data_IF_351517468092
#
_entry.id   IF_351517468092
#
_cell.length_a   1.000
_cell.length_b   1.000
_cell.length_c   1.000
_cell.angle_alpha   90.00
_cell.angle_beta   90.00
_cell.angle_gamma   90.00
#
_symmetry.space_group_name_H-M   'P 1'
#
loop_
_entity.id
_entity.type
_entity.pdbx_description
1 polymer ?
#
# COMPACT_ATOMS: atom_id res chain seq x y z
N UNK A 1 16.96 31.04 -17.42
CA UNK A 1 17.70 32.06 -16.68
C UNK A 1 18.72 31.46 -16.40
N UNK A 2 19.95 31.72 -16.53
CA UNK A 2 21.36 31.23 -16.27
C UNK A 2 21.27 31.46 -14.84
N UNK A 3 21.46 30.46 -13.97
CA UNK A 3 22.15 30.69 -12.29
C UNK A 3 23.32 31.17 -12.09
N UNK A 4 23.01 31.66 -11.00
CA UNK A 4 24.38 32.79 -10.67
C UNK A 4 25.83 31.43 -10.23
N UNK A 5 26.87 32.21 -10.46
CA UNK A 5 27.60 30.74 -10.02
C UNK A 5 27.98 30.23 -8.83
N UNK A 6 27.23 31.07 -7.68
CA UNK A 6 27.28 30.57 -6.19
C UNK A 6 25.81 29.43 -6.37
N UNK A 7 24.89 29.87 -6.93
CA UNK A 7 24.05 28.87 -6.88
C UNK A 7 24.21 27.57 -8.29
N UNK A 8 24.75 27.85 -9.00
CA UNK A 8 25.35 26.27 -9.55
C UNK A 8 26.39 25.57 -8.68
N UNK A 9 27.53 26.44 -8.37
CA UNK A 9 28.18 25.66 -6.85
C UNK A 9 27.47 25.09 -6.37
N UNK A 10 26.59 25.41 -5.89
CA UNK A 10 25.92 24.86 -4.24
C UNK A 10 24.87 23.89 -5.45
N UNK A 11 24.49 23.63 -6.57
CA UNK A 11 23.85 22.24 -7.01
C UNK A 11 24.65 21.14 -7.19
N UNK A 12 26.27 21.78 -7.81
CA UNK A 12 26.91 20.66 -8.01
C UNK A 12 27.91 20.12 -7.23
N UNK A 13 27.92 20.96 -5.69
CA UNK A 13 28.34 20.47 -4.51
C UNK A 13 26.87 19.06 -4.00
N UNK A 14 25.86 19.45 -4.10
CA UNK A 14 24.53 18.63 -3.78
C UNK A 14 24.61 17.22 -5.25
N UNK A 15 24.81 17.45 -6.18
CA UNK A 15 24.95 16.54 -7.02
C UNK A 15 26.14 15.59 -6.71
N UNK A 16 27.16 15.69 -6.33
CA UNK A 16 28.37 15.13 -6.04
C UNK A 16 28.15 14.30 -4.37
N UNK A 17 27.34 14.69 -3.87
CA UNK A 17 26.53 14.42 -2.21
C UNK A 17 25.74 13.40 -2.99
N UNK A 18 24.74 13.30 -3.42
CA UNK A 18 23.77 12.61 -4.12
C UNK A 18 24.49 11.30 -4.77
N UNK A 19 25.10 11.72 -5.94
CA UNK A 19 26.39 10.25 -6.71
C UNK A 19 27.16 9.79 -5.17
N UNK A 20 27.53 10.31 -4.30
CA UNK A 20 28.08 9.92 -3.68
C UNK A 20 27.75 8.21 -2.55
N UNK A 21 26.37 9.11 -2.13
CA UNK A 21 25.55 8.31 -1.14
C UNK A 21 24.50 7.04 -1.84
N UNK A 22 24.37 7.70 -3.11
CA UNK A 22 23.38 7.08 -3.63
C UNK A 22 23.18 5.43 -3.68
N UNK A 23 24.45 4.52 -3.40
CA UNK A 23 23.85 3.14 -2.84
C UNK A 23 24.28 2.87 -1.61
N UNK A 24 24.31 4.09 -0.55
CA UNK A 24 24.98 3.30 0.45
C UNK A 24 23.46 3.54 1.47
N UNK A 25 22.27 4.18 0.73
CA UNK A 25 20.92 3.79 2.02
C UNK A 25 20.73 2.76 2.61
N UNK A 26 21.63 1.30 2.34
CA UNK A 26 20.96 -0.21 2.81
C UNK A 26 20.13 0.06 4.27
N UNK A 27 19.93 0.80 4.63
CA UNK A 27 19.24 0.90 6.18
C UNK A 27 17.52 1.05 5.81
N UNK A 28 17.39 1.42 4.73
CA UNK A 28 16.07 1.41 3.87
C UNK A 28 15.37 0.97 2.90
N UNK A 29 14.38 0.30 2.59
CA UNK A 29 13.70 -0.72 1.20
C UNK A 29 13.49 0.31 0.39
N UNK A 30 14.74 0.77 -0.49
CA UNK A 30 14.56 1.96 -1.53
C UNK A 30 15.53 1.24 -2.45
N UNK A 31 14.78 1.59 -3.95
CA UNK A 31 15.67 1.57 -5.04
C UNK A 31 16.71 2.59 -5.45
N UNK A 32 17.89 2.23 -5.74
CA UNK A 32 18.87 3.43 -6.36
C UNK A 32 19.14 2.92 -7.48
N UNK A 33 18.63 2.53 -8.13
CA UNK A 33 19.20 2.55 -9.79
C UNK A 33 17.69 2.73 -10.72
N UNK A 34 17.58 4.47 -10.58
CA UNK A 34 16.91 4.68 -11.26
C UNK A 34 17.35 5.24 -13.06
N UNK A 35 16.49 4.85 -13.88
CA UNK A 35 17.31 5.28 -15.23
C UNK A 35 15.72 6.25 -15.80
N UNK A 36 15.77 7.66 -15.32
CA UNK A 36 14.64 8.38 -15.85
C UNK A 36 14.83 9.41 -17.32
N UNK A 37 15.94 8.76 -18.23
CA UNK A 37 15.95 9.45 -18.96
C UNK A 37 14.87 9.19 -20.30
N UNK A 38 14.44 8.39 -20.70
CA UNK A 38 13.00 7.98 -21.30
C UNK A 38 12.41 9.21 -21.02
N UNK A 39 11.70 9.24 -19.27
CA UNK A 39 10.45 10.28 -19.13
C UNK A 39 11.03 12.01 -19.20
N UNK A 40 12.29 11.93 -18.76
CA UNK A 40 12.82 13.09 -18.37
C UNK A 40 12.43 14.46 -19.53
N UNK A 41 12.34 14.03 -20.67
CA UNK A 41 11.36 15.09 -21.82
C UNK A 41 10.17 15.55 -21.10
N UNK A 42 9.10 15.30 -21.09
CA UNK A 42 8.08 15.41 -20.10
C UNK A 42 8.23 15.76 -19.16
N UNK A 43 9.35 16.10 -18.48
CA UNK A 43 8.89 17.10 -17.48
C UNK A 43 8.81 18.62 -17.47
N UNK A 44 9.03 18.73 -18.84
CA UNK A 44 8.68 20.29 -19.52
C UNK A 44 7.14 20.61 -19.66
N UNK A 45 6.26 19.63 -19.28
CA UNK A 45 4.62 19.96 -19.24
C UNK A 45 4.25 19.91 -18.15
N UNK A 46 3.28 20.63 -18.16
CA UNK A 46 2.43 20.97 -16.98
C UNK A 46 1.43 19.56 -17.09
N UNK A 47 1.97 18.03 -17.07
CA UNK A 47 1.00 16.89 -16.88
C UNK A 47 0.19 16.91 -15.43
N UNK A 48 -0.74 16.58 -15.59
CA UNK A 48 -1.57 15.96 -14.08
C UNK A 48 -2.96 15.48 -14.39
N UNK A 49 -3.19 14.16 -14.04
CA UNK A 49 -4.04 12.90 -13.71
C UNK A 49 -5.47 13.35 -12.91
N UNK A 50 -6.00 14.57 -13.14
CA UNK A 50 -7.27 15.32 -12.73
C UNK A 50 -8.62 14.73 -12.48
N UNK A 51 -8.77 13.74 -11.76
CA UNK A 51 -9.87 12.76 -11.72
C UNK A 51 -9.92 11.50 -12.22
N UNK A 52 -10.51 11.12 -12.42
CA UNK A 52 -10.97 9.25 -12.75
C UNK A 52 -10.25 8.86 -14.28
N UNK A 53 -9.18 7.75 -14.42
CA UNK A 53 -8.82 7.32 -15.87
C UNK A 53 -9.69 6.62 -16.21
N UNK A 54 -10.83 6.41 -15.84
CA UNK A 54 -12.15 5.52 -16.47
C UNK A 54 -12.86 7.10 -17.01
N UNK A 55 -12.79 8.02 -16.33
CA UNK A 55 -14.13 9.06 -17.28
C UNK A 55 -13.43 10.27 -18.06
N UNK A 56 -14.23 11.02 -18.90
CA UNK A 56 -13.74 12.26 -19.69
C UNK A 56 -13.17 13.09 -18.53
N UNK A 57 -12.15 13.46 -19.15
CA UNK A 57 -11.03 14.87 -18.49
C UNK A 57 -11.18 15.85 -19.84
N UNK A 58 -10.87 16.74 -19.28
CA UNK A 58 -11.01 17.96 -20.30
C UNK A 58 -9.54 18.20 -20.25
N UNK A 59 -8.80 18.30 -19.22
CA UNK A 59 -7.53 18.37 -19.45
C UNK A 59 -5.95 17.41 -20.09
N UNK A 60 -6.43 18.01 -20.97
CA UNK A 60 -5.50 17.45 -21.99
C UNK A 60 -3.95 16.67 -21.53
N UNK A 61 -2.89 17.41 -20.93
CA UNK A 61 -1.95 17.06 -20.73
C UNK A 61 -1.79 16.36 -19.37
N UNK A 62 -2.73 15.02 -19.46
CA UNK A 62 -2.82 13.80 -18.57
C UNK A 62 -1.95 12.70 -19.30
N UNK A 63 -1.73 11.58 -18.03
CA UNK A 63 -1.18 10.72 -18.47
C UNK A 63 -2.71 9.49 -18.05
N UNK A 64 -3.60 9.32 -18.47
CA UNK A 64 -4.21 8.38 -17.93
C UNK A 64 -4.17 6.89 -18.40
N UNK A 65 -3.97 7.27 -20.20
CA UNK A 65 -3.43 5.68 -20.50
C UNK A 65 -2.65 5.41 -19.76
N UNK A 66 -1.47 5.59 -19.24
CA UNK A 66 -0.61 4.91 -19.04
C UNK A 66 -0.98 5.05 -17.50
N UNK A 67 -1.37 5.36 -16.89
CA UNK A 67 -2.00 5.03 -15.50
C UNK A 67 -2.61 3.76 -15.73
N UNK A 68 -3.75 3.66 -16.85
CA UNK A 68 -4.20 2.70 -16.60
C UNK A 68 -4.00 1.04 -17.50
N UNK A 69 -2.66 1.32 -18.06
CA UNK A 69 -1.31 0.40 -18.62
C UNK A 69 -0.95 -0.06 -16.61
N UNK A 70 -0.52 0.87 -16.12
CA UNK A 70 0.09 0.51 -14.95
C UNK A 70 -0.90 -0.34 -14.00
N UNK A 71 -2.04 0.47 -13.99
CA UNK A 71 -3.13 -0.60 -13.01
C UNK A 71 -3.41 -2.13 -13.78
N UNK A 72 -4.01 -2.46 -14.72
CA UNK A 72 -3.91 -3.38 -15.58
C UNK A 72 -2.42 -4.00 -15.87
N UNK A 73 -1.38 -4.11 -15.67
CA UNK A 73 -0.20 -4.75 -15.57
C UNK A 73 -0.66 -5.05 -13.76
N UNK A 74 -0.54 -4.52 -12.97
CA UNK A 74 -0.85 -4.68 -11.35
C UNK A 74 -2.22 -6.04 -11.20
N UNK A 75 -3.47 -5.80 -11.94
CA UNK A 75 -4.27 -6.50 -11.84
C UNK A 75 -3.54 -7.98 -12.33
N UNK A 76 -3.01 -7.96 -13.30
CA UNK A 76 -2.60 -8.98 -14.37
C UNK A 76 -1.45 -9.77 -12.61
N UNK A 77 -0.57 -8.64 -12.44
CA UNK A 77 0.21 -9.49 -11.41
C UNK A 77 -0.34 -10.17 -9.81
N UNK A 78 -1.79 -9.72 -9.37
CA UNK A 78 -2.38 -9.59 -8.66
C UNK A 78 -3.54 -10.79 -9.05
N UNK A 79 -3.57 -11.42 -10.13
CA UNK A 79 -4.17 -11.95 -10.72
C UNK A 79 -6.22 -11.34 -10.27
N UNK A 80 -6.38 -10.32 -10.36
CA UNK A 80 -7.60 -9.52 -10.47
C UNK A 80 -8.37 -9.22 -11.73
N UNK A 81 -9.64 -10.25 -11.79
CA UNK A 81 -9.90 -9.99 -13.18
C UNK A 81 -10.02 -8.16 -13.55
N UNK A 82 -9.61 -7.67 -14.66
CA UNK A 82 -9.29 -6.18 -15.05
C UNK A 82 -10.54 -5.50 -14.79
N UNK A 83 -11.87 -6.09 -15.02
CA UNK A 83 -13.18 -5.16 -15.35
C UNK A 83 -13.92 -5.30 -13.54
N UNK A 84 -13.37 -6.04 -12.77
CA UNK A 84 -13.16 -5.91 -11.59
C UNK A 84 -12.53 -5.29 -11.00
N UNK A 85 -11.30 -4.73 -11.32
CA UNK A 85 -10.31 -3.60 -10.69
C UNK A 85 -11.06 -2.46 -11.00
N UNK A 86 -10.31 -0.96 -9.92
CA UNK A 86 -10.11 0.03 -10.06
C UNK A 86 -9.35 0.15 -8.89
N UNK A 87 -8.67 1.23 -9.37
CA UNK A 87 -7.31 1.93 -8.40
C UNK A 87 -6.63 3.10 -9.19
N UNK A 88 -5.95 3.72 -8.20
CA UNK A 88 -5.20 4.67 -8.97
C UNK A 88 -3.72 5.06 -8.66
N UNK A 89 -2.57 5.72 -9.22
CA UNK A 89 -1.37 5.82 -9.09
C UNK A 89 -1.15 6.81 -7.89
N UNK A 90 -0.54 6.10 -6.83
CA UNK A 90 -0.64 7.21 -5.35
C UNK A 90 1.15 7.41 -5.53
N UNK A 91 1.37 8.34 -4.45
CA UNK A 91 2.79 9.11 -4.47
C UNK A 91 3.07 7.99 -2.78
N UNK A 92 2.85 7.55 -2.74
CA UNK A 92 3.42 6.27 -1.66
C UNK A 92 2.81 5.54 -1.12
N UNK A 93 3.00 4.25 -0.12
CA UNK A 93 2.05 3.63 0.66
C UNK A 93 1.41 4.41 1.93
N UNK A 94 1.76 5.53 2.38
CA UNK A 94 0.86 5.71 3.25
C UNK A 94 -0.11 6.74 2.26
N UNK A 95 -0.75 7.02 1.12
CA UNK A 95 -1.53 7.53 0.40
C UNK A 95 -2.57 6.59 0.09
N UNK A 96 -1.83 5.38 -0.20
CA UNK A 96 -2.65 3.68 -0.33
C UNK A 96 -3.18 3.69 0.44
N UNK A 97 -2.36 3.54 1.40
CA UNK A 97 -2.98 2.32 3.14
C UNK A 97 -4.29 3.95 3.20
N UNK A 98 -4.14 5.08 3.26
CA UNK A 98 -5.28 5.78 3.99
C UNK A 98 -6.48 5.63 2.87
N UNK A 99 -6.55 5.45 1.59
CA UNK A 99 -7.19 5.55 0.94
C UNK A 99 -8.10 3.95 1.06
N UNK A 100 -7.41 3.11 1.05
CA UNK A 100 -7.90 1.83 1.84
C UNK A 100 -8.95 1.80 3.04
N UNK A 101 -8.38 2.18 4.14
CA UNK A 101 -9.27 2.61 5.17
C UNK A 101 -9.91 3.62 5.45
N UNK A 102 -9.87 4.25 4.06
CA UNK A 102 -10.90 5.80 3.92
C UNK A 102 -12.05 4.64 3.10
N UNK A 103 -12.22 3.61 1.88
CA UNK A 103 -12.82 2.51 1.24
C UNK A 103 -13.39 1.40 2.75
N UNK A 104 -12.47 1.00 3.46
CA UNK A 104 -12.84 0.37 4.51
C UNK A 104 -14.44 0.83 5.61
N UNK A 105 -13.50 2.57 5.72
CA UNK A 105 -15.02 2.90 6.84
C UNK A 105 -15.86 3.27 5.98
N UNK A 106 -15.92 3.74 4.28
CA UNK A 106 -17.26 4.32 3.85
C UNK A 106 -18.27 3.40 3.62
N UNK A 107 -17.60 1.80 3.56
CA UNK A 107 -18.43 0.26 3.46
C UNK A 107 -18.94 0.03 5.15
N UNK A 108 -18.06 0.37 6.26
CA UNK A 108 -18.50 -0.11 7.10
C UNK A 108 -18.15 1.18 8.30
N UNK A 109 -18.89 2.57 7.96
CA UNK A 109 -18.79 2.90 9.06
C UNK A 109 -18.67 3.20 10.36
N UNK A 110 -19.33 2.35 11.12
CA UNK A 110 -19.15 2.20 12.41
C UNK A 110 -18.38 1.10 13.16
N UNK A 111 -17.77 0.95 12.18
CA UNK A 111 -16.98 -0.59 12.57
C UNK A 111 -15.29 -0.05 13.30
N UNK A 112 -14.87 -1.27 13.79
CA UNK A 112 -13.43 -1.51 14.69
C UNK A 112 -12.73 -2.06 13.27
N UNK A 113 -11.75 -1.08 13.06
CA UNK A 113 -10.23 -1.41 12.53
C UNK A 113 -9.21 -2.32 12.86
N UNK A 114 -9.17 -3.53 13.21
CA UNK A 114 -7.71 -4.17 13.46
C UNK A 114 -6.95 -4.43 13.00
N UNK A 115 -5.45 -4.13 13.26
CA UNK A 115 -3.79 -3.92 12.47
C UNK A 115 -3.36 -4.48 13.50
N UNK A 116 -2.43 -5.58 13.31
CA UNK A 116 -1.38 -6.05 14.09
C UNK A 116 -0.55 -5.00 14.96
N UNK A 117 0.24 -5.38 16.33
CA UNK A 117 1.62 -4.39 16.49
C UNK A 117 2.71 -4.11 16.11
N UNK A 118 3.15 -4.63 14.81
CA UNK A 118 4.25 -4.57 13.70
C UNK A 118 3.35 -3.89 12.40
N UNK A 119 2.26 -3.54 12.45
CA UNK A 119 1.90 -2.71 11.30
C UNK A 119 2.43 -1.52 11.16
N UNK A 120 2.75 -1.13 10.24
CA UNK A 120 3.68 0.59 9.67
C UNK A 120 2.77 1.28 10.71
N UNK A 121 3.39 2.48 11.11
CA UNK A 121 3.57 3.57 12.43
C UNK A 121 1.96 4.52 11.31
N UNK A 122 2.42 4.31 10.11
CA UNK A 122 1.46 5.41 8.95
C UNK A 122 0.00 5.12 9.41
N UNK A 123 0.05 3.80 9.87
CA UNK A 123 -1.60 3.02 9.98
C UNK A 123 -2.65 3.51 11.65
N UNK A 124 -1.72 4.26 12.19
CA UNK A 124 -2.16 4.77 13.53
C UNK A 124 -2.32 6.11 13.72
N UNK A 125 -1.70 6.75 12.24
CA UNK A 125 -1.78 8.32 12.04
C UNK A 125 -3.37 8.43 11.65
N UNK A 126 -3.68 7.28 10.35
CA UNK A 126 -4.86 6.99 9.49
C UNK A 126 -5.57 7.13 10.30
N UNK A 127 -5.62 5.99 11.42
CA UNK A 127 -7.03 5.68 11.74
C UNK A 127 -7.44 7.10 12.76
N UNK A 128 -6.35 7.91 12.69
CA UNK A 128 -6.57 8.98 14.30
C UNK A 128 -6.81 10.16 12.79
N UNK A 129 -6.35 10.33 12.03
CA UNK A 129 -7.33 11.26 10.81
C UNK A 129 -8.91 11.04 10.29
N UNK A 130 -8.68 9.91 10.05
CA UNK A 130 -9.95 9.13 9.45
C UNK A 130 -11.04 8.88 10.72
N UNK A 131 -10.67 9.16 12.10
CA UNK A 131 -11.56 9.04 13.06
C UNK A 131 -12.40 7.31 12.99
N UNK A 132 -11.67 6.27 12.87
CA UNK A 132 -12.11 5.19 12.76
C UNK A 132 -11.58 5.06 13.90
N UNK A 133 -12.95 3.82 14.60
CA UNK A 133 -12.02 3.11 16.17
C UNK A 133 -11.57 2.11 15.49
N UNK A 134 -10.31 1.70 16.24
CA UNK A 134 -9.46 0.52 16.33
C UNK A 134 -9.19 -0.44 17.27
N UNK A 135 -8.30 -1.43 17.06
CA UNK A 135 -8.44 -2.15 17.97
C UNK A 135 -6.41 -3.16 17.18
N UNK A 136 -5.11 -2.46 18.22
CA UNK A 136 -4.32 -2.92 18.07
C UNK A 136 -4.42 -4.62 18.64
N UNK A 137 -4.30 -5.37 17.40
CA UNK A 137 -4.00 -7.15 17.71
C UNK A 137 -2.35 -7.42 18.17
N UNK A 138 -2.04 -8.76 18.64
CA UNK A 138 -0.37 -8.92 18.60
C UNK A 138 -0.18 -9.41 17.82
N UNK A 139 1.22 -9.54 17.74
CA UNK A 139 1.81 -10.59 16.68
C UNK A 139 2.61 -11.50 17.25
N UNK A 140 2.54 -12.58 16.71
CA UNK A 140 3.63 -13.85 16.94
C UNK A 140 4.93 -13.25 16.92
N UNK A 141 5.92 -14.16 17.28
CA UNK A 141 7.42 -13.62 17.57
C UNK A 141 8.27 -13.33 16.12
N UNK A 142 7.65 -13.85 15.34
CA UNK A 142 8.07 -13.41 13.67
C UNK A 142 7.90 -12.32 13.20
N UNK A 143 6.21 -11.76 13.91
CA UNK A 143 6.61 -10.55 13.32
C UNK A 143 4.53 -10.80 12.86
N UNK A 144 4.61 -11.56 12.43
CA UNK A 144 2.86 -11.95 11.99
C UNK A 144 2.18 -12.44 12.68
N UNK A 145 0.25 -11.52 12.33
CA UNK A 145 -0.70 -11.28 13.22
C UNK A 145 -0.74 -12.39 13.62
N UNK A 146 -1.03 -12.37 15.43
CA UNK A 146 -1.67 -13.47 16.00
C UNK A 146 -3.21 -13.60 15.96
N UNK A 147 -3.87 -14.32 15.24
CA UNK A 147 -4.99 -14.92 14.40
C UNK A 147 -6.03 -15.16 15.88
N UNK A 148 -5.38 -15.66 16.97
CA UNK A 148 -6.51 -16.13 18.29
C UNK A 148 -6.57 -15.13 18.94
N UNK A 149 -5.67 -13.59 19.22
CA UNK A 149 -5.32 -12.77 19.41
C UNK A 149 -6.80 -11.40 18.56
N UNK A 150 -6.81 -11.90 17.65
CA UNK A 150 -7.45 -11.27 16.94
C UNK A 150 -8.97 -11.58 16.55
N UNK A 151 -9.27 -13.08 16.88
CA UNK A 151 -10.42 -13.49 17.16
C UNK A 151 -11.45 -13.24 18.26
N UNK A 152 -10.32 -13.39 19.65
CA UNK A 152 -10.48 -12.94 20.60
C UNK A 152 -11.10 -11.22 20.89
N UNK A 153 -10.48 -10.52 20.23
CA UNK A 153 -10.77 -9.33 20.06
C UNK A 153 -12.15 -9.10 19.19
N UNK A 154 -12.25 -9.49 18.01
CA UNK A 154 -13.19 -9.38 17.40
C UNK A 154 -14.84 -9.57 18.33
N UNK A 155 -14.44 -10.92 18.87
CA UNK A 155 -15.59 -11.35 19.52
C UNK A 155 -15.64 -10.84 20.93
N UNK A 156 -15.00 -9.77 21.68
CA UNK A 156 -15.26 -9.22 23.00
C UNK A 156 -15.74 -8.16 22.69
N UNK A 157 -15.93 -7.75 21.51
CA UNK A 157 -15.93 -6.23 20.76
C UNK A 157 -17.13 -6.39 20.19
N UNK A 158 -17.95 -7.41 19.83
CA UNK A 158 -19.18 -8.21 19.27
C UNK A 158 -19.21 -7.24 17.77
N UNK A 159 -17.81 -7.05 17.24
CA UNK A 159 -17.54 -6.47 15.63
C UNK A 159 -18.40 -7.61 14.65
N UNK A 160 -19.44 -7.01 14.02
CA UNK A 160 -20.51 -8.26 12.85
C UNK A 160 -19.34 -7.41 11.53
N UNK A 161 -18.81 -6.43 11.53
CA UNK A 161 -18.18 -6.04 10.36
C UNK A 161 -16.74 -5.57 10.27
N UNK A 162 -15.66 -6.49 10.64
CA UNK A 162 -14.65 -5.77 11.06
C UNK A 162 -14.11 -5.69 9.85
N UNK A 163 -12.87 -4.53 9.88
CA UNK A 163 -12.26 -4.12 8.89
C UNK A 163 -10.76 -4.63 9.66
N UNK A 164 -10.61 -5.78 8.45
CA UNK A 164 -9.13 -6.37 8.97
C UNK A 164 -7.61 -5.25 7.94
N UNK A 165 -6.71 -5.06 8.87
CA UNK A 165 -5.79 -4.68 8.15
C UNK A 165 -4.63 -5.50 8.05
N UNK A 166 -4.21 -6.38 6.94
CA UNK A 166 -3.22 -7.12 7.00
C UNK A 166 -1.49 -6.85 6.37
N UNK A 167 -0.71 -7.06 6.98
CA UNK A 167 0.32 -7.04 6.82
C UNK A 167 1.24 -7.99 5.81
N UNK A 168 1.61 -7.42 4.28
CA UNK A 168 2.26 -8.37 3.30
C UNK A 168 3.48 -7.91 3.05
N UNK A 169 4.49 -8.51 4.02
CA UNK A 169 5.81 -7.29 4.70
C UNK A 169 5.89 -6.43 4.96
N UNK A 170 5.62 -6.25 6.63
CA UNK A 170 6.06 -5.93 7.92
C UNK A 170 7.43 -5.13 8.07
N UNK A 171 7.39 -4.26 7.88
CA UNK A 171 8.40 -2.97 7.86
C UNK A 171 9.53 -3.45 8.49
N UNK A 172 9.57 -3.86 9.52
CA UNK A 172 11.24 -4.11 10.83
C UNK A 172 11.41 -5.89 10.25
N UNK A 173 10.21 -7.21 9.75
CA UNK A 173 10.56 -8.31 10.47
C UNK A 173 10.28 -8.60 9.26
N UNK A 174 9.96 -8.29 7.74
CA UNK A 174 9.31 -8.52 6.37
C UNK A 174 8.31 -9.73 6.68
N UNK A 175 6.97 -9.38 7.68
CA UNK A 175 6.30 -10.64 8.07
C UNK A 175 4.83 -10.68 7.49
N UNK A 176 4.54 -11.50 6.74
CA UNK A 176 3.50 -11.75 6.19
C UNK A 176 2.35 -12.59 6.79
N UNK A 177 1.26 -11.69 6.55
CA UNK A 177 -0.35 -11.73 7.45
C UNK A 177 -0.73 -12.79 6.35
N UNK A 178 -1.05 -14.29 7.11
CA UNK A 178 -1.73 -15.00 6.16
C UNK A 178 -3.67 -14.85 6.19
N UNK A 179 -3.78 -13.97 4.69
CA UNK A 179 -5.03 -14.09 4.46
C UNK A 179 -5.88 -14.54 4.50
N UNK A 180 -5.53 -16.00 4.36
CA UNK A 180 -6.37 -17.59 3.82
C UNK A 180 -6.92 -17.68 5.27
N UNK A 181 -6.03 -17.62 6.06
CA UNK A 181 -6.43 -18.07 7.99
C UNK A 181 -7.79 -16.98 8.31
N UNK A 182 -7.01 -15.63 8.07
CA UNK A 182 -7.87 -14.38 8.55
C UNK A 182 -9.40 -15.03 7.82
N UNK A 183 -9.80 -14.93 7.14
CA UNK A 183 -10.93 -15.30 5.97
C UNK A 183 -11.31 -16.62 6.75
N UNK A 184 -10.80 -17.59 6.25
CA UNK A 184 -11.07 -18.70 7.11
C UNK A 184 -11.74 -18.59 8.70
N UNK A 185 -10.83 -17.43 9.58
CA UNK A 185 -11.33 -17.78 10.79
C UNK A 185 -12.54 -16.81 11.20
N UNK A 186 -12.56 -15.83 10.30
CA UNK A 186 -13.90 -14.80 10.04
C UNK A 186 -14.96 -15.96 9.94
N UNK A 187 -15.04 -16.38 8.74
CA UNK A 187 -16.09 -17.80 8.55
C UNK A 187 -16.45 -18.89 8.82
N UNK A 188 -15.32 -19.10 9.82
CA UNK A 188 -15.76 -20.05 11.77
C UNK A 188 -16.55 -19.61 12.11
N UNK A 189 -16.37 -18.35 12.34
CA UNK A 189 -16.62 -16.89 13.96
C UNK A 189 -18.35 -16.81 13.19
N UNK A 190 -18.72 -17.15 11.97
CA UNK A 190 -19.96 -16.90 11.10
C UNK A 190 -19.98 -15.14 10.48
N UNK A 191 -18.90 -14.67 10.15
CA UNK A 191 -18.93 -13.14 9.45
C UNK A 191 -18.53 -14.03 8.09
N UNK A 192 -19.54 -13.31 7.37
CA UNK A 192 -19.36 -13.70 5.52
C UNK A 192 -18.63 -12.99 4.81
N UNK A 193 -17.92 -13.13 3.50
CA UNK A 193 -17.44 -12.73 3.14
C UNK A 193 -17.80 -11.10 2.96
N UNK A 194 -19.32 -11.09 2.85
CA UNK A 194 -19.22 -9.39 2.55
C UNK A 194 -19.72 -8.16 3.70
N UNK A 195 -19.02 -9.20 4.47
CA UNK A 195 -19.57 -8.55 6.19
C UNK A 195 -18.17 -7.93 6.23
N UNK A 196 -17.12 -8.30 5.94
CA UNK A 196 -16.35 -7.88 6.65
C UNK A 196 -15.03 -6.80 5.29
N UNK A 197 -14.08 -5.92 5.64
CA UNK A 197 -13.20 -5.36 4.51
C UNK A 197 -11.57 -5.72 4.74
N UNK A 198 -10.97 -6.09 4.52
CA UNK A 198 -9.67 -6.60 4.19
C UNK A 198 -8.79 -5.35 3.33
N UNK A 199 -7.74 -4.87 3.80
CA UNK A 199 -6.63 -3.84 3.48
C UNK A 199 -5.43 -5.10 3.17
N UNK A 200 -4.59 -5.57 2.48
CA UNK A 200 -3.30 -5.77 2.53
C UNK A 200 -2.47 -4.70 2.08
N UNK A 201 -1.48 -4.14 2.98
CA UNK A 201 -0.56 -3.45 2.94
C UNK A 201 1.09 -4.58 2.67
N UNK A 202 1.18 -4.27 0.85
CA UNK A 202 1.98 -4.68 0.70
C UNK A 202 2.92 -3.61 -0.20
N UNK A 203 3.27 -3.05 0.37
CA UNK A 203 4.19 -1.52 -0.05
C UNK A 203 4.95 -1.90 -0.46
N UNK A 204 6.09 -2.52 0.20
CA UNK A 204 7.05 -3.28 -0.05
C UNK A 204 6.98 -4.42 -0.88
N UNK A 205 6.52 -5.40 -0.16
CA UNK A 205 6.72 -7.06 -0.56
C UNK A 205 5.81 -7.18 -1.90
N UNK A 206 4.85 -6.31 -2.18
CA UNK A 206 3.72 -6.49 -3.54
C UNK A 206 4.24 -6.44 -4.83
N UNK A 207 5.49 -5.89 -4.91
CA UNK A 207 6.33 -5.73 -5.74
C UNK A 207 7.23 -6.82 -6.10
N UNK A 208 7.52 -7.42 -4.76
CA UNK A 208 8.54 -8.49 -4.71
C UNK A 208 7.92 -9.93 -4.91
N UNK A 209 6.79 -10.34 -3.70
CA UNK A 209 6.32 -11.52 -3.65
C UNK A 209 6.28 -12.47 -5.34
N UNK A 210 5.29 -11.28 -5.81
CA UNK A 210 4.31 -12.28 -7.07
C UNK A 210 5.44 -12.76 -8.22
N UNK A 211 7.00 -12.72 -7.57
CA UNK A 211 8.03 -13.11 -8.49
C UNK A 211 8.85 -13.37 -7.89
N UNK A 212 8.85 -13.95 -6.84
CA UNK A 212 9.93 -15.49 -6.12
C UNK A 212 8.81 -16.59 -6.41
N UNK A 213 9.91 -17.26 -6.65
CA UNK A 213 9.42 -19.18 -6.88
C UNK A 213 8.62 -19.19 -5.24
N UNK A 214 9.55 -19.55 -4.36
CA UNK A 214 8.72 -20.19 -3.33
C UNK A 214 8.20 -18.80 -1.91
N UNK A 215 7.06 -17.80 -2.76
CA UNK A 215 6.90 -16.94 -1.46
C UNK A 215 5.88 -17.19 0.06
N UNK A 216 6.16 -18.28 0.26
CA UNK A 216 5.70 -19.02 1.57
C UNK A 216 4.31 -18.51 1.63
N UNK A 217 3.78 -18.32 2.59
CA UNK A 217 2.19 -17.93 3.26
C UNK A 217 1.64 -16.81 2.35
N UNK A 218 2.31 -16.41 1.90
CA UNK A 218 1.64 -15.23 0.54
C UNK A 218 1.64 -15.90 -0.97
N UNK A 219 1.17 -17.29 -1.12
CA UNK A 219 0.83 -17.81 -2.28
C UNK A 219 -0.50 -17.46 -3.00
N UNK A 220 -1.00 -17.01 -2.07
CA UNK A 220 -2.45 -15.93 -2.59
C UNK A 220 -2.46 -14.64 -2.06
N UNK A 221 -1.96 -14.09 -2.41
CA UNK A 221 -2.32 -12.37 -2.80
C UNK A 221 -3.47 -12.18 -3.17
N UNK A 222 -4.40 -12.76 -3.29
CA UNK A 222 -5.81 -12.83 -4.16
C UNK A 222 -6.86 -12.37 -3.03
N UNK A 223 -6.87 -10.49 -3.22
CA UNK A 223 -7.93 -10.15 -2.51
C UNK A 223 -9.42 -10.16 -3.17
#
# INVERSE_FOLDING_TARGET
>A
MSLSFEDQHKLDEFWSYCVKHQYFNIGYPESADFNYTVPERFMRFSINNCGDWADYCNYRLNTFDFEKEVIAYFAGVFKIPFEQCWGYVTNGGTEGNMFGCYLGRELFPDAILYYSRDTHYSVAKIVKLLRIKSQVVESQPNGEMDYDDLMKKISVDRETNPIIFANIGSTVRGAIDNIDEIQKRLQAYGIKREEFYLHADAALSGMILPFVDEPGNATNLLI
#
